data_IF_907621716825
#
_entry.id   IF_907621716825
#
_cell.length_a   1.000
_cell.length_b   1.000
_cell.length_c   1.000
_cell.angle_alpha   90.00
_cell.angle_beta   90.00
_cell.angle_gamma   90.00
#
_symmetry.space_group_name_H-M   'P 1'
#
loop_
_entity.id
_entity.type
_entity.pdbx_description
1 polymer ?
#
# COMPACT_ATOMS: atom_id res chain seq x y z
N UNK A 1 -21.82 -15.49 -12.48
CA UNK A 1 -21.08 -14.10 -12.59
C UNK A 1 -20.78 -14.03 -13.78
N UNK A 2 -21.22 -13.19 -14.44
CA UNK A 2 -20.36 -12.71 -15.96
C UNK A 2 -18.41 -12.38 -15.64
N UNK A 3 -17.86 -11.93 -16.16
CA UNK A 3 -16.49 -11.52 -16.10
C UNK A 3 -16.39 -10.13 -16.14
N UNK A 4 -17.49 -9.40 -16.45
CA UNK A 4 -16.94 -8.28 -16.30
C UNK A 4 -17.59 -8.23 -14.40
N UNK A 5 -18.57 -8.42 -14.14
CA UNK A 5 -19.19 -8.49 -12.44
C UNK A 5 -17.40 -8.70 -11.58
N UNK A 6 -16.88 -10.05 -12.00
CA UNK A 6 -15.52 -10.71 -11.22
C UNK A 6 -14.75 -9.69 -11.06
N UNK A 7 -14.51 -8.73 -12.39
CA UNK A 7 -13.31 -7.55 -12.33
C UNK A 7 -14.26 -6.40 -11.38
N UNK A 8 -14.97 -6.00 -11.32
CA UNK A 8 -15.35 -5.01 -10.71
C UNK A 8 -15.82 -5.03 -9.18
N UNK A 9 -15.55 -6.44 -8.75
CA UNK A 9 -15.38 -7.01 -7.28
C UNK A 9 -14.07 -7.24 -6.53
N UNK A 10 -13.30 -7.55 -7.85
CA UNK A 10 -11.91 -7.29 -7.61
C UNK A 10 -11.73 -5.54 -7.29
N UNK A 11 -11.82 -5.15 -8.22
CA UNK A 11 -11.49 -3.47 -7.75
C UNK A 11 -12.13 -2.94 -6.61
N UNK A 12 -13.36 -3.08 -6.51
CA UNK A 12 -13.68 -2.91 -5.23
C UNK A 12 -13.82 -3.73 -3.91
N UNK A 13 -13.22 -4.55 -3.84
CA UNK A 13 -12.18 -5.60 -2.76
C UNK A 13 -11.15 -5.08 -2.27
N UNK A 14 -10.28 -4.16 -3.82
CA UNK A 14 -8.71 -3.77 -3.73
C UNK A 14 -8.91 -2.24 -2.83
N UNK A 15 -9.91 -1.59 -3.71
CA UNK A 15 -10.27 -0.07 -2.65
C UNK A 15 -10.28 -0.52 -1.43
N UNK A 16 -11.35 -1.12 -0.79
CA UNK A 16 -11.95 -1.80 0.63
C UNK A 16 -10.63 -2.11 1.63
N UNK A 17 -9.41 -2.86 0.78
CA UNK A 17 -8.67 -3.13 2.03
C UNK A 17 -7.78 -1.80 2.12
N UNK A 18 -7.59 -0.77 0.68
CA UNK A 18 -6.90 0.32 0.76
C UNK A 18 -7.42 1.05 2.19
N UNK A 19 -8.69 1.80 2.02
CA UNK A 19 -9.41 1.77 3.12
C UNK A 19 -9.23 1.80 4.23
N UNK A 20 -9.67 0.53 4.45
CA UNK A 20 -9.27 -0.54 6.08
C UNK A 20 -7.55 0.33 6.21
N UNK A 21 -6.90 -0.42 5.75
CA UNK A 21 -5.68 0.07 5.99
C UNK A 21 -4.95 1.26 6.62
N UNK A 22 -5.75 2.53 5.68
CA UNK A 22 -5.61 4.18 6.22
C UNK A 22 -6.39 4.21 7.92
N UNK A 23 -7.33 3.49 7.81
CA UNK A 23 -8.51 3.74 9.19
C UNK A 23 -7.74 2.75 9.81
N UNK A 24 -7.45 2.03 9.76
CA UNK A 24 -6.81 1.06 11.00
C UNK A 24 -5.56 1.68 11.37
N UNK A 25 -4.73 2.51 10.57
CA UNK A 25 -3.48 3.34 11.04
C UNK A 25 -4.02 4.87 11.36
N UNK A 26 -4.74 5.12 12.48
CA UNK A 26 -5.01 6.42 12.57
C UNK A 26 -3.34 7.16 13.29
N UNK A 27 -3.48 7.75 12.56
CA UNK A 27 -1.84 9.01 11.99
C UNK A 27 -2.04 9.69 13.64
N UNK A 28 -1.67 9.47 14.86
CA UNK A 28 -1.94 9.65 15.98
C UNK A 28 -0.81 11.51 15.83
N UNK A 29 -2.15 12.50 16.05
CA UNK A 29 -1.49 13.87 15.66
C UNK A 29 -0.51 13.99 16.76
N UNK A 30 0.71 13.78 15.66
CA UNK A 30 2.48 14.44 15.81
C UNK A 30 3.32 13.16 16.03
N UNK A 31 2.66 11.79 15.71
CA UNK A 31 2.93 10.99 15.15
C UNK A 31 3.93 11.15 13.75
N UNK A 32 5.14 11.12 13.84
CA UNK A 32 6.12 10.77 12.34
C UNK A 32 5.67 9.50 11.91
N UNK A 33 4.68 9.23 11.28
CA UNK A 33 4.85 8.06 10.44
C UNK A 33 5.58 8.51 9.23
N UNK A 34 6.87 7.45 9.16
CA UNK A 34 7.74 8.01 7.67
C UNK A 34 7.02 7.35 6.72
N UNK A 35 7.41 7.95 5.84
CA UNK A 35 6.24 7.53 4.12
C UNK A 35 7.16 6.22 4.37
N UNK A 36 8.26 5.58 4.58
CA UNK A 36 8.92 4.03 4.87
C UNK A 36 7.79 3.46 5.18
N UNK A 37 7.78 3.76 6.77
CA UNK A 37 6.38 3.24 7.38
C UNK A 37 5.23 2.79 6.51
N UNK A 38 4.72 3.65 5.83
CA UNK A 38 3.66 3.83 5.13
C UNK A 38 3.59 2.72 3.83
N UNK A 39 4.48 2.72 3.34
CA UNK A 39 4.71 1.27 1.76
C UNK A 39 5.24 0.71 2.41
N UNK A 40 5.68 -0.09 3.65
CA UNK A 40 6.23 -1.42 3.88
C UNK A 40 4.73 -1.72 4.92
N UNK A 41 3.89 -1.22 5.09
CA UNK A 41 2.39 -1.28 5.82
C UNK A 41 1.72 -1.69 4.66
N UNK A 42 1.81 -1.39 3.14
CA UNK A 42 0.60 -1.11 2.33
C UNK A 42 1.25 -2.63 1.31
N UNK A 43 3.00 -2.97 1.38
CA UNK A 43 3.18 -3.83 0.88
C UNK A 43 2.77 -5.38 1.80
N UNK A 44 2.79 -5.36 3.43
CA UNK A 44 1.97 -6.31 3.97
C UNK A 44 0.78 -6.35 4.01
N UNK A 45 -0.27 -5.89 3.28
CA UNK A 45 -1.29 -5.83 2.95
C UNK A 45 -1.62 -6.43 1.21
N UNK A 46 -0.49 -6.80 0.80
CA UNK A 46 -0.46 -7.72 -0.44
C UNK A 46 -0.27 -6.41 -1.87
N UNK A 47 -0.18 -5.22 -2.01
CA UNK A 47 -0.45 -4.35 -2.29
C UNK A 47 0.98 -4.07 -3.13
N UNK A 48 0.87 -4.12 -4.58
CA UNK A 48 2.16 -3.95 -5.68
C UNK A 48 2.59 -2.66 -5.57
N UNK A 49 4.07 -2.52 -5.80
CA UNK A 49 4.47 -1.02 -5.39
C UNK A 49 3.69 0.12 -6.71
N UNK A 50 3.04 -0.65 -7.40
CA UNK A 50 2.42 0.32 -8.59
C UNK A 50 1.40 0.85 -7.80
N UNK A 51 0.52 0.04 -6.99
CA UNK A 51 -1.07 0.53 -6.49
C UNK A 51 -0.13 1.08 -5.06
N UNK A 52 0.64 1.35 -4.81
CA UNK A 52 1.35 1.60 -3.46
C UNK A 52 1.65 3.01 -3.87
N UNK A 53 2.47 3.63 -4.83
CA UNK A 53 3.08 4.73 -5.62
C UNK A 53 1.63 5.77 -5.40
N UNK A 54 0.28 4.79 -6.59
CA UNK A 54 -0.94 5.53 -6.52
C UNK A 54 -1.78 5.97 -5.28
N UNK A 55 -1.59 5.07 -4.42
CA UNK A 55 -1.76 5.74 -2.72
C UNK A 55 -1.70 6.55 -2.44
N UNK A 56 0.45 6.42 -2.36
CA UNK A 56 1.26 7.59 -1.44
C UNK A 56 1.59 8.89 -2.39
N UNK A 57 1.23 8.87 -3.74
CA UNK A 57 1.33 9.78 -4.62
C UNK A 57 2.64 10.08 -4.91
N UNK A 58 3.04 8.74 -5.17
CA UNK A 58 4.95 8.35 -5.31
C UNK A 58 5.20 8.02 -6.87
N UNK A 59 6.59 7.65 -7.42
CA UNK A 59 6.88 6.63 -8.34
C UNK A 59 7.23 5.05 -7.70
N UNK A 60 6.71 4.38 -8.72
CA UNK A 60 7.21 2.90 -8.08
C UNK A 60 8.25 2.65 -8.04
N UNK A 61 9.06 3.49 -8.69
CA UNK A 61 10.49 2.96 -8.53
C UNK A 61 10.79 3.67 -7.29
N UNK A 62 10.79 4.50 -6.45
CA UNK A 62 10.82 5.30 -4.99
C UNK A 62 10.37 4.06 -4.08
N UNK A 63 8.80 3.51 -4.19
CA UNK A 63 8.91 2.39 -3.46
C UNK A 63 9.49 1.26 -3.63
N UNK A 64 9.54 0.97 -4.45
CA UNK A 64 10.72 -0.17 -5.03
C UNK A 64 11.79 -0.14 -4.13
N UNK A 65 12.64 0.93 -4.53
CA UNK A 65 14.10 1.51 -4.10
C UNK A 65 13.70 1.06 -2.07
N UNK A 66 12.47 1.81 -1.48
CA UNK A 66 12.48 1.80 -0.20
C UNK A 66 12.28 0.34 0.19
N UNK A 67 11.61 -0.43 -0.19
CA UNK A 67 11.10 -2.06 -0.34
C UNK A 67 12.31 -2.97 -0.46
N UNK A 68 13.40 -2.41 -1.10
CA UNK A 68 14.54 -3.14 -1.45
C UNK A 68 15.59 -2.90 0.22
N UNK A 69 15.40 -1.66 0.41
CA UNK A 69 16.72 -1.30 1.02
C UNK A 69 15.98 -1.74 2.55
N UNK A 70 14.26 -1.99 3.09
CA UNK A 70 13.86 -2.80 4.19
C UNK A 70 14.54 -4.07 3.69
N UNK A 71 14.09 -4.86 2.67
CA UNK A 71 14.57 -6.16 2.78
C UNK A 71 16.07 -6.72 2.81
N UNK A 72 16.65 -4.89 2.74
CA UNK A 72 18.68 -5.82 2.95
C UNK A 72 19.07 -5.83 4.37
N UNK A 73 18.18 -4.74 5.25
CA UNK A 73 18.18 -4.43 6.69
C UNK A 73 17.76 -5.48 7.58
N UNK A 74 17.12 -6.43 7.23
CA UNK A 74 16.56 -7.60 7.73
C UNK A 74 17.32 -8.69 7.57
N UNK A 75 18.54 -8.63 7.06
CA UNK A 75 19.27 -9.81 7.00
C UNK A 75 20.51 -9.35 7.28
#
# INVERSE_FOLDING_TARGET
MNERGIQLLEEVSRKLSVMIALLANPIEPGSKVLLRDQIVMLDSFGLKPSEIASILNKTPNHVSKELAVQRKGKR
#
